data_IF_341557885037
#
_entry.id   IF_341557885037
#
_cell.length_a   1.000
_cell.length_b   1.000
_cell.length_c   1.000
_cell.angle_alpha   90.00
_cell.angle_beta   90.00
_cell.angle_gamma   90.00
#
_symmetry.space_group_name_H-M   'P 1'
#
loop_
_entity.id
_entity.type
_entity.pdbx_description
1 polymer ?
#
# COMPACT_ATOMS: atom_id res chain seq x y z
N UNK A 1 -3.29 -28.22 9.79
CA UNK A 1 -2.92 -26.60 9.18
C UNK A 1 -3.44 -25.56 9.99
N UNK A 2 -2.08 -24.52 10.19
CA UNK A 2 -2.06 -23.22 11.38
C UNK A 2 -3.39 -22.56 10.08
N UNK A 3 -4.06 -22.02 11.02
CA UNK A 3 -5.25 -21.02 10.82
C UNK A 3 -4.79 -19.84 10.62
N UNK A 4 -4.77 -19.87 9.47
CA UNK A 4 -4.05 -17.93 8.81
C UNK A 4 -5.25 -16.94 8.96
N UNK A 5 -4.70 -15.95 9.53
CA UNK A 5 -5.32 -14.63 9.22
C UNK A 5 -4.25 -13.69 8.34
N UNK A 6 -5.25 -13.27 7.42
CA UNK A 6 -4.71 -12.15 6.90
C UNK A 6 -4.83 -11.12 7.24
N UNK A 7 -4.44 -10.14 7.19
CA UNK A 7 -4.13 -8.73 7.67
C UNK A 7 -3.77 -7.88 6.38
N UNK A 8 -4.01 -6.79 6.09
CA UNK A 8 -4.06 -5.89 5.19
C UNK A 8 -3.43 -4.57 5.38
N UNK A 9 -2.53 -4.12 5.88
CA UNK A 9 -1.82 -2.80 6.44
C UNK A 9 -2.23 -1.69 5.90
N UNK A 10 -2.72 -0.72 5.74
CA UNK A 10 -2.43 0.65 4.75
C UNK A 10 -2.42 1.46 5.81
N UNK A 11 -1.06 2.36 4.75
CA UNK A 11 -0.39 3.03 5.13
C UNK A 11 0.44 4.28 4.43
N UNK A 12 0.32 5.63 4.72
CA UNK A 12 0.57 6.99 3.78
C UNK A 12 1.97 6.72 3.80
N UNK A 13 3.07 6.47 4.33
CA UNK A 13 4.50 6.36 4.31
C UNK A 13 4.90 4.85 5.13
N UNK A 14 6.05 4.53 4.93
CA UNK A 14 6.77 3.46 5.67
C UNK A 14 7.91 3.14 4.62
N UNK A 15 9.22 3.13 5.85
CA UNK A 15 10.76 2.70 5.84
C UNK A 15 10.71 1.39 5.18
N UNK A 16 11.62 1.06 4.20
CA UNK A 16 12.56 1.83 3.97
C UNK A 16 11.93 2.72 2.17
N UNK A 17 10.38 2.91 1.79
CA UNK A 17 10.04 3.15 0.64
C UNK A 17 9.76 4.78 1.18
N UNK A 18 9.39 5.46 1.71
CA UNK A 18 9.26 6.53 2.32
C UNK A 18 8.78 6.45 3.58
N UNK A 19 9.76 8.17 3.91
CA UNK A 19 9.44 8.34 5.61
C UNK A 19 9.38 9.55 5.62
N UNK A 20 8.43 10.11 6.10
CA UNK A 20 8.40 11.98 6.82
C UNK A 20 8.50 12.19 8.27
N UNK A 21 8.00 10.93 8.87
CA UNK A 21 7.29 11.02 10.27
C UNK A 21 8.08 10.28 11.14
N UNK A 22 7.38 9.52 12.15
CA UNK A 22 7.39 8.20 12.65
C UNK A 22 6.40 7.15 12.43
N UNK A 23 5.72 7.87 11.80
CA UNK A 23 4.69 6.71 11.31
C UNK A 23 5.46 6.02 10.01
N UNK A 24 6.24 6.08 9.40
CA UNK A 24 6.63 5.11 8.72
C UNK A 24 7.66 4.48 9.12
N UNK A 25 8.81 4.93 10.35
CA UNK A 25 8.96 3.43 11.15
C UNK A 25 8.44 2.45 11.50
N UNK A 26 6.86 2.86 11.96
CA UNK A 26 5.68 2.25 12.43
C UNK A 26 5.32 1.06 11.72
N UNK A 27 4.99 1.68 11.05
CA UNK A 27 4.39 0.67 9.03
C UNK A 27 5.09 -0.06 8.27
N UNK A 28 6.75 0.12 8.71
CA UNK A 28 7.67 -0.38 7.85
C UNK A 28 8.24 -1.72 8.91
N UNK A 29 7.94 -1.84 10.17
CA UNK A 29 8.19 -2.36 11.16
C UNK A 29 6.97 -2.90 11.80
N UNK A 30 6.29 -2.92 12.50
CA UNK A 30 5.27 -3.31 12.85
C UNK A 30 4.47 -4.51 11.87
N UNK A 31 4.19 -4.65 10.67
CA UNK A 31 3.71 -5.73 9.64
C UNK A 31 4.67 -7.08 9.85
N UNK A 32 6.26 -6.70 9.75
CA UNK A 32 7.13 -7.50 9.81
C UNK A 32 6.96 -8.13 11.25
N UNK A 33 6.90 -7.79 12.02
CA UNK A 33 6.92 -7.89 13.23
C UNK A 33 5.70 -8.57 13.99
N UNK A 34 4.16 -8.76 13.72
CA UNK A 34 3.64 -9.13 13.23
C UNK A 34 3.34 -10.50 12.47
N UNK A 35 4.42 -10.80 11.11
CA UNK A 35 4.12 -12.00 10.55
C UNK A 35 5.29 -12.64 11.31
N UNK A 36 6.60 -12.61 12.28
CA UNK A 36 7.24 -12.95 13.08
C UNK A 36 6.45 -13.60 14.05
N UNK A 37 5.78 -13.23 14.76
CA UNK A 37 4.43 -13.86 15.81
C UNK A 37 3.79 -15.13 15.34
N UNK A 38 4.39 -15.27 14.28
CA UNK A 38 3.34 -16.24 13.67
C UNK A 38 3.68 -18.14 14.25
N UNK A 39 2.66 -18.85 14.68
CA UNK A 39 3.10 -20.39 15.33
C UNK A 39 2.30 -21.53 14.51
N UNK A 40 2.65 -22.68 15.40
CA UNK A 40 2.45 -23.32 14.24
C UNK A 40 0.78 -23.45 14.24
N UNK A 41 0.14 -23.02 15.13
CA UNK A 41 -1.39 -23.20 14.99
C UNK A 41 -2.36 -21.97 14.45
N UNK A 42 -1.26 -20.63 14.54
CA UNK A 42 -1.90 -19.28 13.61
C UNK A 42 -0.74 -18.73 13.00
N UNK A 43 -0.98 -19.08 11.63
CA UNK A 43 -0.29 -18.00 10.58
C UNK A 43 -0.57 -16.78 10.45
N UNK A 44 0.14 -15.57 10.47
CA UNK A 44 0.04 -13.97 10.26
C UNK A 44 0.40 -13.84 8.76
N UNK A 45 -0.63 -13.97 8.06
CA UNK A 45 0.01 -13.65 6.62
C UNK A 45 -0.75 -11.76 6.27
N UNK A 46 0.60 -11.11 6.79
CA UNK A 46 0.63 -9.46 6.81
C UNK A 46 1.05 -8.78 5.58
N UNK A 47 0.45 -8.26 5.07
CA UNK A 47 1.31 -7.54 4.11
C UNK A 47 0.39 -5.82 3.92
N UNK A 48 1.86 -5.01 3.58
CA UNK A 48 1.95 -3.89 3.55
C UNK A 48 1.29 -3.15 2.04
N UNK A 49 0.12 -2.29 2.25
CA UNK A 49 0.35 -1.01 1.07
C UNK A 49 0.07 -0.11 1.34
N UNK A 50 0.76 0.74 0.04
CA UNK A 50 1.69 1.67 0.19
C UNK A 50 1.11 2.85 -1.09
N UNK A 51 0.46 4.05 -1.06
CA UNK A 51 0.43 4.87 -2.41
C UNK A 51 1.80 5.08 -2.85
N UNK A 52 2.13 4.87 -4.33
CA UNK A 52 2.90 4.49 -4.87
C UNK A 52 3.33 6.75 -5.31
N UNK A 53 3.32 6.80 -4.53
CA UNK A 53 4.50 8.37 -4.85
C UNK A 53 5.55 8.63 -5.62
N UNK A 54 5.87 9.65 -6.26
CA UNK A 54 6.46 9.93 -7.11
C UNK A 54 8.26 10.07 -6.55
N UNK A 55 8.63 10.09 -5.32
CA UNK A 55 9.29 10.19 -4.40
C UNK A 55 9.95 8.66 -4.19
N UNK A 56 9.21 7.73 -4.36
CA UNK A 56 9.32 6.30 -4.03
C UNK A 56 10.55 6.25 -4.91
N UNK A 57 11.73 5.43 -4.78
CA UNK A 57 12.43 4.77 -5.72
C UNK A 57 12.89 3.02 -5.31
N UNK A 58 11.38 2.44 -5.88
CA UNK A 58 11.38 1.06 -5.55
C UNK A 58 12.11 0.30 -7.24
N UNK A 59 12.68 -0.79 -6.48
CA UNK A 59 13.37 -1.88 -7.53
C UNK A 59 12.88 -2.89 -7.63
N UNK A 60 12.87 -3.76 -9.03
CA UNK A 60 12.32 -4.94 -8.57
C UNK A 60 10.54 -5.20 -8.60
N UNK A 61 10.09 -4.39 -9.02
CA UNK A 61 8.93 -4.50 -8.71
C UNK A 61 7.95 -5.34 -9.69
N UNK A 62 7.30 -6.34 -8.95
CA UNK A 62 6.34 -6.65 -10.35
C UNK A 62 4.60 -6.45 -10.83
N UNK A 63 4.42 -6.11 -11.59
CA UNK A 63 2.94 -5.95 -11.95
C UNK A 63 2.40 -6.85 -11.74
N UNK A 64 1.15 -6.54 -10.58
CA UNK A 64 0.17 -7.01 -10.39
C UNK A 64 -1.10 -6.98 -11.62
N UNK A 65 -1.32 -5.70 -11.76
CA UNK A 65 -2.53 -5.35 -13.02
C UNK A 65 -2.89 -3.69 -13.20
N UNK A 66 -3.30 -3.34 -13.93
CA UNK A 66 -4.50 -2.65 -13.61
C UNK A 66 -6.46 -3.14 -14.02
N UNK A 67 -6.31 -1.82 -13.00
CA UNK A 67 -7.71 -2.20 -12.53
C UNK A 67 -8.92 -0.76 -12.93
N UNK A 68 -10.34 -0.71 -13.02
CA UNK A 68 -10.91 0.49 -13.53
C UNK A 68 -11.35 0.54 -11.88
N UNK A 69 -11.12 2.03 -11.69
CA UNK A 69 -11.78 2.00 -10.21
C UNK A 69 -12.80 3.06 -10.56
N UNK A 70 -14.09 3.16 -10.28
CA UNK A 70 -15.42 4.06 -10.84
C UNK A 70 -15.36 5.09 -9.23
N UNK A 71 -15.42 5.94 -10.22
CA UNK A 71 -16.21 7.21 -9.51
C UNK A 71 -17.19 7.89 -9.79
N UNK A 72 -17.47 8.83 -8.88
CA UNK A 72 -19.21 9.12 -9.25
C UNK A 72 -19.64 9.73 -10.57
N UNK A 73 -18.31 10.73 -11.21
CA UNK A 73 -18.38 10.97 -12.55
C UNK A 73 -17.34 10.58 -13.46
N UNK A 74 -16.70 9.50 -13.04
CA UNK A 74 -15.57 9.09 -14.09
C UNK A 74 -14.92 7.39 -13.34
N UNK A 75 -14.31 7.36 -14.78
CA UNK A 75 -13.25 5.93 -14.25
C UNK A 75 -11.63 6.24 -14.43
N UNK A 76 -11.15 5.79 -13.02
CA UNK A 76 -9.56 5.74 -13.02
C UNK A 76 -9.02 4.63 -12.79
N UNK A 77 -7.60 4.54 -13.82
CA UNK A 77 -7.37 3.25 -13.67
C UNK A 77 -6.30 3.40 -12.03
N UNK A 78 -6.38 2.21 -11.79
CA UNK A 78 -5.47 2.23 -10.68
C UNK A 78 -4.24 0.59 -11.30
N UNK A 79 -3.20 1.38 -11.06
CA UNK A 79 -2.09 0.18 -11.37
C UNK A 79 -1.68 -0.15 -9.76
N UNK A 80 -1.43 -1.34 -9.58
CA UNK A 80 -1.04 -2.37 -8.19
C UNK A 80 0.13 -2.73 -9.18
N UNK A 81 1.86 -2.63 -8.05
CA UNK A 81 2.63 -2.86 -7.90
C UNK A 81 2.95 -4.32 -7.06
N UNK A 82 4.10 -5.22 -7.10
CA UNK A 82 4.22 -6.20 -6.25
C UNK A 82 5.92 -6.07 -6.04
N UNK A 83 6.64 -5.25 -4.42
CA UNK A 83 7.66 -5.46 -3.70
C UNK A 83 7.69 -6.42 -2.67
N UNK A 84 8.81 -6.93 -2.55
CA UNK A 84 9.61 -7.83 -1.26
C UNK A 84 10.36 -7.44 -0.11
N UNK A 85 9.78 -6.69 0.41
CA UNK A 85 10.85 -5.70 1.59
C UNK A 85 11.11 -7.26 2.85
N UNK A 86 12.49 -7.81 3.10
CA UNK A 86 12.84 -8.52 3.87
C UNK A 86 11.74 -9.78 4.41
N UNK A 87 11.06 -10.30 3.16
CA UNK A 87 10.03 -11.98 2.87
C UNK A 87 8.78 -11.32 3.18
N UNK A 88 8.48 -9.72 3.66
CA UNK A 88 7.21 -8.81 3.54
C UNK A 88 6.41 -8.51 2.87
N UNK A 89 5.26 -8.99 1.62
CA UNK A 89 5.21 -8.57 0.58
C UNK A 89 4.06 -7.23 0.82
N UNK A 90 4.39 -6.37 -0.18
CA UNK A 90 4.59 -4.97 -0.33
C UNK A 90 3.73 -4.21 -1.12
N UNK A 91 2.35 -3.91 -1.49
CA UNK A 91 2.26 -3.59 -2.54
C UNK A 91 1.93 -1.73 -2.63
N UNK A 92 2.23 -1.36 -3.72
CA UNK A 92 2.45 -0.15 -4.26
C UNK A 92 1.20 0.14 -5.01
N UNK A 93 0.23 1.28 -4.97
CA UNK A 93 -0.85 1.79 -5.51
C UNK A 93 -1.01 3.08 -6.43
N UNK A 94 -0.09 2.97 -7.35
CA UNK A 94 -0.41 3.82 -8.17
C UNK A 94 -1.62 4.29 -9.06
N UNK A 95 -1.78 6.13 -9.87
CA UNK A 95 -2.89 5.89 -10.72
C UNK A 95 -2.84 7.75 -10.56
N UNK A 96 -3.30 8.17 -11.63
CA UNK A 96 -3.44 9.73 -11.67
C UNK A 96 -3.35 10.65 -10.78
N UNK A 97 -4.50 10.54 -9.36
CA UNK A 97 -3.97 11.42 -8.21
C UNK A 97 -2.82 11.02 -7.45
N UNK A 98 -2.22 10.01 -7.87
CA UNK A 98 -1.18 10.06 -6.86
C UNK A 98 0.26 10.16 -7.60
N UNK A 99 0.25 10.37 -8.64
CA UNK A 99 1.18 10.87 -9.62
C UNK A 99 1.21 12.47 -9.73
N UNK A 100 0.02 12.99 -9.56
CA UNK A 100 -0.14 14.47 -9.90
C UNK A 100 0.22 15.10 -8.76
N UNK A 101 0.25 14.69 -8.04
CA UNK A 101 0.83 15.18 -6.33
C UNK A 101 2.27 14.38 -6.18
N UNK A 102 3.47 15.37 -5.96
CA UNK A 102 5.04 14.80 -6.27
C UNK A 102 5.05 14.50 -5.20
N UNK A 103 4.22 15.13 -3.55
CA UNK A 103 4.58 14.68 -2.13
C UNK A 103 3.94 13.30 -1.39
N UNK A 104 4.21 13.13 -0.52
CA UNK A 104 3.54 12.28 0.54
C UNK A 104 2.07 12.71 0.90
N UNK A 105 2.62 14.07 1.97
CA UNK A 105 1.72 15.06 1.95
C UNK A 105 1.50 16.36 1.84
N UNK A 106 0.92 17.39 0.88
CA UNK A 106 0.66 18.31 0.49
C UNK A 106 0.22 19.16 1.19
N UNK A 107 0.40 20.87 0.95
CA UNK A 107 -0.52 21.40 1.70
C UNK A 107 -1.56 21.64 1.54
N UNK A 108 -2.22 21.41 0.57
CA UNK A 108 -3.69 20.95 0.41
C UNK A 108 -4.01 19.81 0.58
N UNK A 109 -4.75 20.28 1.73
CA UNK A 109 -5.88 18.87 2.59
C UNK A 109 -6.13 18.39 1.34
N UNK A 110 -7.11 18.89 0.09
CA UNK A 110 -8.23 18.32 -0.24
C UNK A 110 -7.15 17.65 -1.63
N UNK A 111 -5.68 17.30 -1.45
CA UNK A 111 -5.04 16.66 -2.53
C UNK A 111 -4.43 15.22 -1.64
N UNK A 112 -4.55 15.60 -0.40
CA UNK A 112 -4.20 14.33 0.94
C UNK A 112 -5.33 13.38 0.92
N UNK A 113 -6.52 14.07 0.74
CA UNK A 113 -7.95 13.37 1.30
C UNK A 113 -8.36 12.46 -0.24
N UNK A 114 -7.92 12.90 -1.37
CA UNK A 114 -8.09 12.46 -2.65
C UNK A 114 -7.03 11.18 -2.34
N UNK A 115 -6.08 11.23 -2.70
CA UNK A 115 -5.20 10.37 -2.19
C UNK A 115 -5.10 9.39 -1.92
N UNK A 116 -5.84 9.57 -0.60
CA UNK A 116 -6.46 8.58 0.86
C UNK A 116 -7.24 7.95 0.11
N UNK A 117 -8.27 8.36 0.10
CA UNK A 117 -9.41 7.82 -0.68
C UNK A 117 -9.32 7.02 -2.35
N UNK A 118 -8.31 7.40 -3.11
CA UNK A 118 -7.82 6.40 -4.29
C UNK A 118 -6.76 5.04 -3.71
N UNK A 119 -5.89 5.31 -3.23
CA UNK A 119 -5.06 3.77 -2.89
C UNK A 119 -5.70 3.19 -1.80
N UNK A 120 -6.86 3.76 -1.18
CA UNK A 120 -7.55 2.74 -0.36
C UNK A 120 -8.71 2.16 -0.80
N UNK A 121 -9.50 3.04 -1.95
CA UNK A 121 -10.38 2.18 -2.70
C UNK A 121 -10.37 1.52 -3.92
N UNK A 122 -8.84 2.00 -4.14
CA UNK A 122 -8.32 1.02 -5.31
C UNK A 122 -8.35 -0.45 -5.17
N UNK A 123 -7.28 -0.56 -3.92
CA UNK A 123 -7.29 -1.85 -3.08
C UNK A 123 -8.24 -2.75 -3.18
N UNK A 124 -9.77 -2.18 -2.83
CA UNK A 124 -10.79 -2.89 -2.54
C UNK A 124 -11.37 -3.89 -3.80
N UNK A 125 -10.71 -3.05 -5.22
CA UNK A 125 -11.31 -4.04 -6.48
C UNK A 125 -10.20 -5.17 -6.35
N UNK A 126 -9.02 -5.29 -5.75
CA UNK A 126 -8.15 -6.85 -6.10
C UNK A 126 -8.58 -7.67 -5.15
N UNK A 127 -8.79 -7.18 -3.65
CA UNK A 127 -8.98 -8.28 -2.42
C UNK A 127 -10.65 -9.19 -2.86
N UNK A 128 -11.27 -9.31 -3.59
CA UNK A 128 -12.39 -9.79 -3.45
C UNK A 128 -12.13 -10.94 -4.90
N UNK A 129 -11.31 -10.66 -5.27
CA UNK A 129 -10.63 -11.78 -6.52
C UNK A 129 -9.74 -13.02 -6.04
#
# INVERSE_FOLDING_TARGET
MPKTINVLFLAAEADPFVKVGGLGDVAGSLPRALRALSTDEIKLDVRLVLPYHPVIKAENLKSVGIFPLKRSNSEVEVEAFEAIVNDMPVYLINGEPIRANGSVYSADAKLDAENTLFFTSGFRVNASS
#
